data_IF_037023843331
#
_entry.id   IF_037023843331
#
_cell.length_a   1.000
_cell.length_b   1.000
_cell.length_c   1.000
_cell.angle_alpha   90.00
_cell.angle_beta   90.00
_cell.angle_gamma   90.00
#
_symmetry.space_group_name_H-M   'P 1'
#
loop_
_entity.id
_entity.type
_entity.pdbx_description
1 polymer ?
#
# COMPACT_ATOMS: atom_id res chain seq x y z
N UNK A 1 -10.58 -5.37 -3.42
CA UNK A 1 -10.14 -6.66 -4.24
C UNK A 1 -9.90 -7.89 -3.39
N UNK A 2 -9.92 -8.97 -4.09
CA UNK A 2 -9.28 -10.33 -3.02
C UNK A 2 -8.08 -10.51 -3.71
N UNK A 3 -7.56 -10.83 -2.35
CA UNK A 3 -5.70 -10.78 -2.30
C UNK A 3 -5.58 -12.34 -3.43
N UNK A 4 -6.33 -12.92 -3.15
CA UNK A 4 -5.83 -14.67 -3.86
C UNK A 4 -5.45 -14.60 -5.30
N UNK A 5 -6.84 -13.09 -5.82
CA UNK A 5 -5.95 -12.60 -7.35
C UNK A 5 -4.96 -11.86 -7.75
N UNK A 6 -4.43 -11.85 -7.16
CA UNK A 6 -3.11 -10.82 -6.73
C UNK A 6 -1.66 -11.92 -7.12
N UNK A 7 -1.91 -11.86 -8.13
CA UNK A 7 -0.02 -12.56 -8.20
C UNK A 7 1.27 -11.02 -7.69
N UNK A 8 1.53 -11.77 -6.36
CA UNK A 8 2.60 -11.28 -5.74
C UNK A 8 4.35 -11.58 -6.72
N UNK A 9 5.22 -10.85 -6.87
CA UNK A 9 6.51 -10.78 -7.16
C UNK A 9 7.50 -10.01 -6.23
N UNK A 10 8.74 -11.02 -5.84
CA UNK A 10 9.45 -10.24 -5.05
C UNK A 10 10.53 -9.36 -6.14
N UNK A 11 10.64 -8.24 -5.87
CA UNK A 11 12.24 -7.23 -6.09
C UNK A 11 12.66 -6.51 -5.25
N UNK A 12 14.42 -6.30 -5.89
CA UNK A 12 15.00 -5.27 -4.67
C UNK A 12 14.75 -3.78 -5.37
N UNK A 13 14.53 -3.21 -4.05
CA UNK A 13 14.97 -1.65 -3.88
C UNK A 13 15.06 -0.46 -2.82
N UNK A 14 15.52 0.39 -3.17
CA UNK A 14 16.24 0.70 -1.65
C UNK A 14 16.88 0.09 -0.84
N UNK A 15 17.94 -0.92 -1.58
CA UNK A 15 18.80 -1.98 -0.60
C UNK A 15 17.76 -2.72 0.40
N UNK A 16 16.22 -2.94 -0.18
CA UNK A 16 15.25 -4.16 0.77
C UNK A 16 14.57 -5.05 -0.47
N UNK A 17 14.27 -5.79 0.10
CA UNK A 17 13.23 -6.50 -0.90
C UNK A 17 11.80 -6.36 -0.24
N UNK A 18 11.16 -6.08 -1.38
CA UNK A 18 9.83 -5.66 -1.41
C UNK A 18 9.40 -6.83 -2.17
N UNK A 19 7.66 -6.65 -1.68
CA UNK A 19 6.63 -7.80 -2.40
C UNK A 19 5.95 -6.37 -3.61
N UNK A 20 5.96 -6.70 -4.74
CA UNK A 20 4.98 -6.69 -6.34
C UNK A 20 3.89 -7.03 -6.49
N UNK A 21 3.27 -6.34 -7.12
CA UNK A 21 2.44 -6.91 -7.56
C UNK A 21 2.08 -6.19 -9.31
N UNK A 22 0.82 -7.06 -10.05
CA UNK A 22 0.88 -6.37 -11.48
C UNK A 22 -0.37 -6.03 -11.62
N UNK A 23 -0.98 -5.12 -11.70
CA UNK A 23 -2.26 -4.62 -12.02
C UNK A 23 -3.12 -3.56 -12.79
N UNK A 24 -3.63 -4.00 -13.99
CA UNK A 24 -4.25 -3.02 -15.23
C UNK A 24 -3.05 -2.61 -15.50
N UNK A 25 -1.72 -3.51 -16.09
CA UNK A 25 -0.64 -2.63 -16.64
C UNK A 25 -0.02 -1.89 -16.00
N UNK A 26 0.30 -2.09 -14.78
CA UNK A 26 0.31 -1.13 -13.84
C UNK A 26 1.45 -2.03 -12.79
N UNK A 27 2.33 -1.18 -12.13
CA UNK A 27 3.06 -2.48 -11.56
C UNK A 27 2.93 -1.51 -9.90
N UNK A 28 2.69 -1.84 -8.87
CA UNK A 28 2.89 -1.96 -7.65
C UNK A 28 3.78 -2.19 -6.03
N UNK A 29 3.88 -1.51 -5.27
CA UNK A 29 4.98 -2.12 -4.07
C UNK A 29 3.71 -2.56 -3.44
N UNK A 30 3.97 -3.62 -2.43
CA UNK A 30 3.44 -3.00 -0.84
C UNK A 30 3.92 -2.66 0.22
N UNK A 31 3.29 -1.23 0.75
CA UNK A 31 3.62 0.01 1.40
C UNK A 31 3.55 -0.28 2.65
N UNK A 32 2.21 -1.03 2.79
CA UNK A 32 1.97 -2.11 4.31
C UNK A 32 1.14 -2.99 3.37
N UNK A 33 1.08 -3.94 5.22
CA UNK A 33 -0.33 -5.35 5.19
C UNK A 33 -0.27 -4.37 7.16
N UNK A 34 -1.98 -5.07 7.44
CA UNK A 34 -1.66 -4.51 8.80
C UNK A 34 -3.00 -5.57 8.86
N UNK A 35 -3.28 -6.06 10.10
CA UNK A 35 -5.02 -7.26 10.05
C UNK A 35 -6.06 -5.93 9.78
N UNK A 36 -7.22 -7.43 9.46
CA UNK A 36 -8.34 -6.71 8.77
C UNK A 36 -9.14 -5.79 9.54
N UNK A 37 -9.00 -6.01 10.78
CA UNK A 37 -9.47 -4.82 11.87
C UNK A 37 -9.37 -3.44 11.28
N UNK A 38 -8.24 -2.97 10.78
CA UNK A 38 -8.22 -1.63 10.57
C UNK A 38 -7.92 -1.61 8.93
N UNK A 39 -8.55 -2.56 8.51
CA UNK A 39 -9.08 -1.93 6.89
C UNK A 39 -10.01 -0.73 6.23
N UNK A 40 -10.58 0.34 7.32
CA UNK A 40 -11.33 1.76 6.89
C UNK A 40 -10.15 2.59 7.10
N UNK A 41 -8.88 2.35 8.25
CA UNK A 41 -8.42 3.40 7.98
C UNK A 41 -7.17 3.15 6.57
N UNK A 42 -6.50 1.94 6.09
CA UNK A 42 -6.33 1.51 5.20
C UNK A 42 -6.95 2.13 3.28
N UNK A 43 -8.23 2.36 3.96
CA UNK A 43 -9.14 2.65 3.25
C UNK A 43 -9.06 3.89 2.46
N UNK A 44 -9.00 4.90 3.98
CA UNK A 44 -9.04 6.55 3.84
C UNK A 44 -7.76 6.55 3.72
N UNK A 45 -6.46 6.03 3.82
CA UNK A 45 -5.15 6.30 3.72
C UNK A 45 -4.93 6.07 2.12
N UNK A 46 -5.31 4.94 1.33
CA UNK A 46 -5.44 4.92 0.07
C UNK A 46 -6.42 6.24 -0.80
N UNK A 47 -7.44 6.67 -0.29
CA UNK A 47 -7.60 7.89 -0.94
C UNK A 47 -7.41 9.00 -0.41
N UNK A 48 -6.77 9.74 0.67
CA UNK A 48 -5.69 10.52 0.30
C UNK A 48 -4.23 9.92 -0.39
N UNK A 49 -4.04 9.29 -0.49
CA UNK A 49 -2.63 9.00 -0.95
C UNK A 49 -3.59 9.48 -2.66
N UNK A 50 -4.21 9.02 -3.47
CA UNK A 50 -5.34 8.59 -4.11
C UNK A 50 -5.25 10.46 -4.91
N UNK A 51 -5.83 11.64 -4.47
CA UNK A 51 -6.23 12.47 -3.92
C UNK A 51 -4.94 13.73 -4.03
N UNK A 52 -3.79 12.84 -3.85
CA UNK A 52 -2.35 13.59 -4.33
C UNK A 52 -1.60 12.90 -5.32
N UNK A 53 -2.46 12.17 -6.29
CA UNK A 53 -2.32 11.88 -7.04
C UNK A 53 -1.52 10.41 -7.69
N UNK A 54 -1.35 9.88 -6.11
CA UNK A 54 -0.49 8.68 -6.17
C UNK A 54 -1.29 7.21 -6.41
N UNK A 55 -1.50 6.74 -7.48
CA UNK A 55 -1.93 5.06 -7.74
C UNK A 55 -1.85 4.17 -6.67
N UNK A 56 -2.84 3.81 -5.72
CA UNK A 56 -2.59 2.76 -4.69
C UNK A 56 -3.68 1.78 -5.29
N UNK A 57 -3.70 0.50 -4.92
CA UNK A 57 -4.18 -0.43 -4.95
C UNK A 57 -4.88 -0.84 -3.56
N UNK A 58 -5.68 -1.75 -3.01
CA UNK A 58 -6.23 -1.91 -1.84
C UNK A 58 -6.98 -3.59 -2.01
N UNK A 59 -5.82 -4.54 -1.16
CA UNK A 59 -6.07 -5.49 -1.28
C UNK A 59 -6.92 -6.16 0.14
N UNK A 60 -7.91 -7.46 0.06
CA UNK A 60 -8.18 -8.04 1.33
C UNK A 60 -7.69 -9.67 1.31
N UNK A 61 -7.03 -9.91 2.36
CA UNK A 61 -7.27 -11.57 2.69
C UNK A 61 -8.41 -11.70 3.69
N UNK A 62 -8.71 -13.13 4.33
CA UNK A 62 -9.22 -13.38 6.04
C UNK A 62 -8.48 -12.54 6.67
N UNK A 63 -7.34 -12.16 6.44
CA UNK A 63 -6.39 -11.77 8.13
C UNK A 63 -5.82 -10.49 7.80
N UNK A 64 -5.43 -10.22 6.58
CA UNK A 64 -5.05 -9.11 6.19
C UNK A 64 -5.23 -7.80 5.01
N UNK A 65 -5.02 -6.73 5.53
CA UNK A 65 -5.60 -5.51 4.56
C UNK A 65 -4.14 -5.06 4.04
N UNK A 66 -3.71 -5.24 2.37
CA UNK A 66 -2.25 -4.79 2.38
C UNK A 66 -3.11 -4.06 1.10
N UNK A 67 -1.78 -2.43 1.79
CA UNK A 67 -1.90 -1.56 0.93
C UNK A 67 -0.58 -1.40 0.02
N UNK A 68 -0.93 -1.47 -1.53
CA UNK A 68 -0.17 -1.46 -2.83
C UNK A 68 -0.34 0.49 -3.33
N UNK A 69 0.80 0.89 -3.79
CA UNK A 69 1.59 2.23 -4.06
C UNK A 69 2.02 1.89 -5.60
N UNK A 70 1.69 2.41 -6.68
CA UNK A 70 2.34 2.29 -7.90
C UNK A 70 3.57 2.59 -7.79
N UNK A 71 4.75 1.66 -8.77
CA UNK A 71 6.12 2.36 -8.83
C UNK A 71 6.64 3.73 -9.07
N UNK A 72 5.62 4.21 -10.41
CA UNK A 72 5.52 5.25 -10.97
C UNK A 72 5.80 5.89 -9.96
N UNK A 73 4.60 6.16 -9.44
CA UNK A 73 4.42 7.29 -8.00
C UNK A 73 5.26 7.18 -6.54
N UNK A 74 6.33 6.36 -6.66
CA UNK A 74 6.76 6.05 -5.29
C UNK A 74 7.39 7.12 -4.29
N UNK A 75 8.21 7.99 -5.48
CA UNK A 75 8.55 9.42 -4.64
C UNK A 75 7.56 10.49 -4.26
N UNK A 76 6.67 10.41 -5.10
CA UNK A 76 5.07 11.46 -4.98
C UNK A 76 4.73 10.69 -3.44
N UNK A 77 4.56 9.65 -3.04
CA UNK A 77 4.10 8.51 -2.55
C UNK A 77 5.02 8.43 -1.05
N UNK A 78 6.26 8.51 -1.45
CA UNK A 78 7.38 8.26 -0.08
C UNK A 78 7.43 9.62 0.79
N UNK A 79 7.06 10.91 0.44
CA UNK A 79 7.04 11.98 0.99
C UNK A 79 5.92 12.04 1.83
N UNK A 80 5.01 11.75 1.48
CA UNK A 80 3.44 11.94 1.69
C UNK A 80 3.06 10.44 3.23
N UNK A 81 3.56 9.25 2.65
CA UNK A 81 3.06 8.05 3.46
C UNK A 81 3.76 8.45 4.45
N UNK A 82 4.37 8.53 5.12
CA UNK A 82 5.40 8.91 6.68
C UNK A 82 4.85 9.84 7.36
N UNK A 83 3.91 10.98 6.98
CA UNK A 83 3.02 12.06 7.51
C UNK A 83 2.11 11.49 7.52
N UNK A 84 1.11 10.31 6.90
CA UNK A 84 -0.24 10.00 6.49
C UNK A 84 -0.32 9.06 7.65
N UNK A 85 0.74 8.16 7.42
CA UNK A 85 1.15 7.02 9.09
C UNK A 85 1.34 7.20 9.99
N UNK A 86 1.72 8.67 10.36
CA UNK A 86 1.84 8.70 11.68
C UNK A 86 0.28 9.82 12.16
N UNK A 87 -0.25 10.18 11.47
CA UNK A 87 -0.94 10.44 11.61
C UNK A 87 -2.67 9.46 12.10
N UNK A 88 -2.29 8.40 11.37
CA UNK A 88 -3.44 7.26 11.24
C UNK A 88 -3.17 6.10 11.78
N UNK A 89 -1.73 5.77 12.17
CA UNK A 89 -1.03 4.67 13.35
C UNK A 89 -0.29 5.61 13.86
N UNK A 90 -0.54 6.16 15.19
CA UNK A 90 0.03 6.51 16.01
C UNK A 90 1.22 5.74 16.39
N UNK A 91 2.44 5.50 17.11
CA UNK A 91 3.17 5.41 17.96
C UNK A 91 2.65 4.89 18.87
N UNK A 92 1.94 4.04 19.83
CA UNK A 92 1.20 3.71 20.67
C UNK A 92 0.20 4.29 21.42
N UNK A 93 -0.49 3.34 21.93
CA UNK A 93 -1.65 3.73 23.17
C UNK A 93 -1.30 3.52 24.21
#
# INVERSE_FOLDING_TARGET
MSENQIRVFRFWFNDALHDGTHFQNELYYRAMAVETDRRTRVYHLACKLSDHQASTLVSLTEAQCSLWISLRSQTTAADRFSDLIAGLFPPGN
#
